data_IF_154282991516
#
_entry.id   IF_154282991516
#
_cell.length_a   1.000
_cell.length_b   1.000
_cell.length_c   1.000
_cell.angle_alpha   90.00
_cell.angle_beta   90.00
_cell.angle_gamma   90.00
#
_symmetry.space_group_name_H-M   'P 1'
#
loop_
_entity.id
_entity.type
_entity.pdbx_description
1 polymer ?
#
# COMPACT_ATOMS: atom_id res chain seq x y z
N UNK A 1 -18.78 3.09 -13.82
CA UNK A 1 -17.92 3.24 -13.88
C UNK A 1 -17.61 4.18 -12.81
N UNK A 2 -16.56 5.26 -12.06
CA UNK A 2 -17.23 5.88 -10.91
C UNK A 2 -15.96 7.18 -11.23
N UNK A 3 -16.57 8.91 -10.77
CA UNK A 3 -15.82 9.50 -11.31
C UNK A 3 -14.50 9.79 -9.58
N UNK A 4 -13.48 10.72 -10.20
CA UNK A 4 -12.63 10.82 -9.19
C UNK A 4 -11.73 12.13 -9.08
N UNK A 5 -11.72 12.42 -7.81
CA UNK A 5 -11.24 13.91 -7.99
C UNK A 5 -9.91 13.58 -6.82
N UNK A 6 -8.95 14.57 -7.63
CA UNK A 6 -7.96 14.37 -7.04
C UNK A 6 -7.27 15.81 -6.29
N UNK A 7 -6.71 15.84 -5.37
CA UNK A 7 -6.45 16.98 -4.53
C UNK A 7 -4.71 17.17 -4.36
N UNK A 8 -4.63 18.02 -3.99
CA UNK A 8 -3.15 17.94 -3.15
C UNK A 8 -3.04 18.62 -2.03
N UNK A 9 -2.22 17.64 -0.77
CA UNK A 9 -2.13 18.83 0.25
C UNK A 9 -1.45 19.99 -0.20
N UNK A 10 -1.62 20.75 0.57
CA UNK A 10 -0.58 22.32 0.72
C UNK A 10 0.19 22.45 1.63
N UNK A 11 -0.14 21.57 2.40
CA UNK A 11 0.99 20.90 3.78
C UNK A 11 2.31 20.09 3.16
N UNK A 12 1.87 19.04 2.30
CA UNK A 12 3.04 17.95 2.26
C UNK A 12 3.02 18.27 0.47
N UNK A 13 4.23 18.26 -0.06
CA UNK A 13 4.78 18.63 -1.34
C UNK A 13 4.38 17.42 -2.08
N UNK A 14 3.74 17.02 -2.81
CA UNK A 14 3.64 16.09 -3.73
C UNK A 14 2.73 14.83 -3.19
N UNK A 15 2.47 15.50 -1.98
CA UNK A 15 1.23 14.41 -1.54
C UNK A 15 -0.43 14.74 -2.14
N UNK A 16 -1.00 13.69 -2.49
CA UNK A 16 -2.04 13.62 -3.56
C UNK A 16 -3.25 12.91 -2.85
N UNK A 17 -4.65 13.52 -2.79
CA UNK A 17 -5.54 12.80 -2.25
C UNK A 17 -6.51 12.02 -3.20
N UNK A 18 -7.14 11.29 -3.40
CA UNK A 18 -8.14 10.86 -4.12
C UNK A 18 -9.27 10.66 -3.17
N UNK A 19 -10.68 10.92 -4.47
CA UNK A 19 -11.98 11.09 -3.07
C UNK A 19 -13.22 10.56 -4.09
N UNK A 20 -14.14 10.51 -4.09
CA UNK A 20 -15.39 10.35 -5.07
C UNK A 20 -16.24 11.27 -4.91
N UNK A 21 -15.80 12.63 -3.23
CA UNK A 21 -16.21 13.28 -3.38
C UNK A 21 -15.35 14.73 -3.74
N UNK A 22 -16.37 15.74 -4.27
CA UNK A 22 -15.85 17.09 -5.06
C UNK A 22 -15.38 18.02 -3.87
N UNK A 23 -15.77 17.61 -2.82
CA UNK A 23 -14.98 18.58 -1.54
C UNK A 23 -14.39 18.05 -0.88
N UNK A 24 -13.67 16.78 -0.99
CA UNK A 24 -12.93 15.76 -0.59
C UNK A 24 -12.79 15.64 1.08
N UNK A 25 -13.91 15.29 1.49
CA UNK A 25 -14.57 15.20 2.93
C UNK A 25 -13.86 13.83 3.72
N UNK A 26 -13.69 13.08 2.65
CA UNK A 26 -12.99 11.78 3.19
C UNK A 26 -11.72 12.10 3.47
N UNK A 27 -11.07 12.86 3.12
CA UNK A 27 -9.66 12.92 3.10
C UNK A 27 -9.06 13.51 4.36
N UNK A 28 -8.32 12.88 5.23
CA UNK A 28 -7.21 13.29 6.47
C UNK A 28 -7.23 14.64 6.50
N UNK A 29 -7.97 15.48 7.83
CA UNK A 29 -7.71 16.48 8.01
C UNK A 29 -6.14 17.17 8.18
N UNK A 30 -5.75 16.16 8.72
CA UNK A 30 -4.33 16.29 9.60
C UNK A 30 -2.86 16.18 8.22
N UNK A 31 -3.23 15.84 7.13
CA UNK A 31 -2.46 15.95 5.81
C UNK A 31 -2.96 16.79 4.82
N UNK A 32 -4.07 17.91 4.85
CA UNK A 32 -4.32 18.64 4.66
C UNK A 32 -3.23 19.83 5.00
N UNK A 33 -4.29 21.39 4.89
CA UNK A 33 -5.66 21.19 3.82
C UNK A 33 -5.57 20.97 2.60
N UNK A 34 -6.46 20.45 1.45
CA UNK A 34 -6.45 19.70 0.51
C UNK A 34 -7.10 20.88 -0.40
N UNK A 35 -6.44 20.75 -1.73
CA UNK A 35 -6.78 22.09 -2.98
C UNK A 35 -7.95 20.88 -4.03
N UNK A 36 -8.17 21.28 -4.44
CA UNK A 36 -8.80 20.46 -5.72
C UNK A 36 -7.88 20.60 -7.02
N UNK A 37 -7.49 19.60 -7.66
CA UNK A 37 -5.93 19.81 -9.01
C UNK A 37 -6.87 19.01 -9.76
N UNK A 38 -7.59 17.65 -9.97
CA UNK A 38 -8.00 17.73 -11.30
C UNK A 38 -9.09 16.42 -10.57
N UNK A 39 -10.27 16.54 -12.03
CA UNK A 39 -11.67 15.66 -11.53
C UNK A 39 -11.70 14.51 -13.08
N UNK A 40 -11.26 13.29 -12.60
CA UNK A 40 -11.22 11.97 -13.64
C UNK A 40 -12.41 11.66 -13.69
N UNK A 41 -13.07 11.34 -15.07
CA UNK A 41 -14.59 11.04 -15.31
C UNK A 41 -14.23 9.65 -15.48
N UNK A 42 -15.16 8.57 -15.47
CA UNK A 42 -15.69 7.22 -15.85
C UNK A 42 -15.00 6.73 -17.07
N UNK A 43 -14.96 7.72 -18.31
CA UNK A 43 -14.77 7.63 -19.61
C UNK A 43 -13.12 8.23 -20.04
N UNK A 44 -12.95 8.92 -18.93
CA UNK A 44 -11.62 9.97 -19.66
C UNK A 44 -10.48 8.55 -19.40
N UNK A 45 -9.30 9.08 -20.10
CA UNK A 45 -8.18 8.21 -20.11
C UNK A 45 -7.14 8.72 -18.66
N UNK A 46 -6.82 7.17 -17.98
CA UNK A 46 -6.25 7.48 -17.30
C UNK A 46 -4.59 7.90 -17.10
N UNK A 47 -4.06 8.56 -16.60
CA UNK A 47 -2.91 9.35 -17.34
C UNK A 47 -1.91 9.32 -15.85
N UNK A 48 -2.28 9.03 -14.89
CA UNK A 48 -1.49 8.97 -13.48
C UNK A 48 -0.42 7.72 -13.19
N UNK A 49 0.97 8.31 -12.69
CA UNK A 49 1.69 7.24 -12.37
C UNK A 49 1.16 6.38 -11.25
N UNK A 50 0.09 6.47 -11.02
CA UNK A 50 -0.68 5.15 -9.97
C UNK A 50 -1.61 4.78 -10.64
N UNK A 51 -2.12 3.26 -10.62
CA UNK A 51 -2.62 2.37 -10.50
C UNK A 51 -3.91 2.52 -10.19
N UNK A 52 -5.22 2.91 -11.79
CA UNK A 52 -6.93 3.23 -11.19
C UNK A 52 -7.32 2.15 -10.42
N UNK A 53 -7.06 1.42 -10.30
CA UNK A 53 -7.39 0.11 -9.46
C UNK A 53 -7.03 0.38 -8.33
N UNK A 54 -5.76 0.39 -7.95
CA UNK A 54 -5.33 0.55 -6.53
C UNK A 54 -6.01 1.99 -5.84
N UNK A 55 -6.17 3.35 -6.54
CA UNK A 55 -6.90 4.23 -6.27
C UNK A 55 -8.41 3.72 -6.03
N UNK A 56 -9.34 3.03 -6.73
CA UNK A 56 -10.59 2.52 -6.51
C UNK A 56 -10.91 1.55 -5.12
N UNK A 57 -9.62 0.51 -5.42
CA UNK A 57 -10.00 -0.17 -3.75
C UNK A 57 -9.18 0.60 -2.89
N UNK A 58 -8.37 1.59 -2.85
CA UNK A 58 -8.26 2.39 -1.07
C UNK A 58 -9.64 2.99 -1.12
N UNK A 59 -10.37 4.10 -1.62
CA UNK A 59 -11.45 4.95 -1.97
C UNK A 59 -12.83 3.79 -1.03
N UNK A 60 -12.61 2.66 -1.97
CA UNK A 60 -13.72 1.50 -1.39
C UNK A 60 -13.30 0.80 0.11
N UNK A 61 -12.35 1.16 0.49
CA UNK A 61 -11.96 0.86 2.05
C UNK A 61 -12.31 2.09 2.54
N UNK A 62 -11.75 3.07 2.30
CA UNK A 62 -11.26 4.22 3.34
C UNK A 62 -11.99 5.18 3.08
N UNK A 63 -12.83 5.22 1.94
CA UNK A 63 -13.33 6.77 1.44
C UNK A 63 -12.08 7.89 0.82
N UNK A 64 -11.04 7.25 1.16
CA UNK A 64 -9.96 7.91 -0.05
C UNK A 64 -8.92 7.09 -0.11
N UNK A 65 -8.01 7.39 -1.14
CA UNK A 65 -6.28 7.23 -1.15
C UNK A 65 -5.38 8.25 -1.25
N UNK A 66 -4.01 7.81 -0.90
CA UNK A 66 -3.38 8.81 -0.82
C UNK A 66 -2.06 8.46 -1.36
N UNK A 67 -1.62 9.40 -2.53
CA UNK A 67 -0.03 8.94 -3.27
C UNK A 67 0.71 9.74 -3.19
N UNK A 68 1.85 9.93 -3.15
CA UNK A 68 3.30 10.78 -3.18
C UNK A 68 3.71 10.54 -1.61
N UNK A 69 4.86 11.38 -1.50
CA UNK A 69 5.28 11.19 -0.30
C UNK A 69 4.92 11.65 1.16
N UNK A 70 4.63 10.92 2.37
CA UNK A 70 3.71 10.86 3.29
C UNK A 70 4.81 11.43 3.80
N UNK A 71 5.36 12.55 3.89
CA UNK A 71 6.84 13.51 4.15
C UNK A 71 5.88 13.63 5.36
N UNK A 72 6.18 13.06 6.48
CA UNK A 72 6.32 13.49 7.92
C UNK A 72 7.57 13.46 8.16
N UNK A 73 8.63 14.51 8.89
CA UNK A 73 9.46 14.87 8.73
C UNK A 73 10.58 13.49 9.05
N UNK A 74 11.68 12.96 8.43
CA UNK A 74 12.53 12.20 8.79
C UNK A 74 12.71 12.19 10.25
N UNK A 75 12.02 10.89 10.82
CA UNK A 75 12.44 10.69 12.04
C UNK A 75 13.90 10.58 12.57
N UNK A 76 14.56 11.39 13.16
CA UNK A 76 16.14 11.40 13.49
C UNK A 76 16.04 9.32 14.14
N UNK A 77 14.93 9.09 15.01
CA UNK A 77 14.82 8.04 15.01
C UNK A 77 14.75 6.71 15.14
N UNK A 78 15.22 6.11 14.99
CA UNK A 78 15.38 4.26 14.34
C UNK A 78 13.96 3.43 14.03
N UNK A 79 12.77 4.57 14.81
CA UNK A 79 11.82 3.91 15.12
C UNK A 79 10.67 4.64 14.32
N UNK A 80 9.85 3.63 13.45
CA UNK A 80 9.08 4.02 12.97
C UNK A 80 7.62 4.21 13.68
N UNK A 81 6.24 4.76 14.02
CA UNK A 81 5.01 4.96 14.42
C UNK A 81 4.42 3.66 13.23
N UNK A 82 3.42 2.64 13.98
CA UNK A 82 2.89 1.90 13.19
C UNK A 82 1.83 2.37 12.37
N UNK A 83 1.30 3.54 12.85
CA UNK A 83 0.36 4.13 12.19
C UNK A 83 1.62 5.51 10.40
N UNK A 84 2.53 5.23 10.97
CA UNK A 84 3.62 6.13 9.70
C UNK A 84 3.93 4.75 8.65
N UNK A 85 3.77 3.88 9.10
CA UNK A 85 3.86 2.21 8.69
C UNK A 85 2.48 1.85 7.65
N UNK A 86 1.58 1.93 8.17
CA UNK A 86 0.30 1.84 7.39
C UNK A 86 0.01 2.70 6.39
N UNK A 87 -0.24 2.64 5.10
CA UNK A 87 -0.54 3.50 4.41
C UNK A 87 0.59 3.87 2.89
N UNK A 88 1.51 3.34 3.76
CA UNK A 88 3.20 3.72 3.14
C UNK A 88 3.32 3.15 1.86
N UNK A 89 3.40 3.64 0.94
CA UNK A 89 4.01 3.10 -0.66
C UNK A 89 4.68 2.11 -0.67
N UNK A 90 4.44 0.69 -1.23
CA UNK A 90 5.44 -0.41 -1.77
C UNK A 90 5.48 0.02 -3.46
N UNK A 91 6.77 -0.20 -3.37
CA UNK A 91 7.11 0.29 -4.67
C UNK A 91 8.21 -1.01 -5.41
N UNK A 92 8.18 -1.58 -6.78
CA UNK A 92 8.95 -2.37 -7.63
C UNK A 92 10.58 -1.95 -7.13
N UNK A 93 11.53 -2.98 -7.88
CA UNK A 93 12.88 -2.86 -7.93
C UNK A 93 12.78 -1.07 -9.10
N UNK A 94 11.94 -0.99 -10.01
CA UNK A 94 12.25 0.35 -11.06
C UNK A 94 11.59 1.22 -10.64
N UNK A 95 11.23 1.58 -9.28
CA UNK A 95 10.46 2.15 -8.56
C UNK A 95 9.21 2.58 -8.69
N UNK A 96 8.50 1.62 -9.54
CA UNK A 96 6.83 1.80 -9.55
C UNK A 96 6.35 1.78 -8.74
N UNK A 97 5.29 2.22 -8.10
CA UNK A 97 4.38 1.90 -7.33
C UNK A 97 3.40 0.70 -7.38
N UNK A 98 3.49 -0.53 -6.80
CA UNK A 98 3.25 -1.81 -6.82
C UNK A 98 1.96 -2.22 -5.67
N UNK A 99 1.88 -1.25 -4.59
CA UNK A 99 0.80 -1.51 -3.73
C UNK A 99 1.16 -0.29 -2.41
N UNK A 100 0.55 -0.67 -1.42
CA UNK A 100 0.55 0.35 -0.18
C UNK A 100 0.31 -0.85 1.34
N UNK A 101 0.89 -0.66 2.37
CA UNK A 101 0.85 -1.53 3.29
C UNK A 101 -0.41 -1.06 4.38
N UNK A 102 -0.82 -2.02 4.31
CA UNK A 102 -2.68 -2.25 4.73
C UNK A 102 -2.50 -2.05 6.74
N UNK A 103 -1.53 -2.90 7.23
CA UNK A 103 -1.49 -3.25 8.54
C UNK A 103 -0.05 -4.51 8.73
N UNK A 104 0.16 -4.43 10.39
CA UNK A 104 1.82 -4.70 10.44
C UNK A 104 0.91 -5.85 11.21
N UNK A 105 1.26 -7.54 11.11
CA UNK A 105 0.98 -8.13 11.99
C UNK A 105 2.33 -8.65 12.95
N UNK A 106 1.91 -8.24 14.18
CA UNK A 106 3.08 -8.29 15.30
C UNK A 106 2.83 -9.65 16.10
N UNK A 107 3.77 -10.28 16.37
CA UNK A 107 3.68 -11.05 17.31
C UNK A 107 3.32 -10.74 18.85
N UNK A 108 2.58 -10.99 19.57
CA UNK A 108 2.20 -10.67 20.88
C UNK A 108 2.99 -10.82 22.20
N UNK A 109 4.01 -11.56 22.15
CA UNK A 109 4.56 -12.10 23.42
C UNK A 109 6.34 -11.33 22.84
N UNK A 110 6.61 -10.93 22.06
CA UNK A 110 7.88 -10.53 21.52
C UNK A 110 7.86 -9.34 21.08
N UNK A 111 6.71 -8.59 20.44
CA UNK A 111 6.36 -7.64 20.14
C UNK A 111 7.51 -7.22 18.97
N UNK A 112 7.48 -8.72 17.89
CA UNK A 112 8.20 -8.31 16.70
C UNK A 112 7.65 -8.42 15.46
N UNK A 113 7.44 -7.88 14.39
CA UNK A 113 7.00 -7.64 13.34
C UNK A 113 7.06 -8.51 12.60
N UNK A 114 6.58 -9.59 12.25
CA UNK A 114 6.09 -10.77 11.82
C UNK A 114 6.24 -10.89 10.13
N UNK A 115 5.06 -9.98 9.40
CA UNK A 115 4.57 -10.36 8.36
C UNK A 115 3.37 -8.64 8.16
N UNK A 116 3.53 -7.97 7.17
CA UNK A 116 2.53 -7.13 6.73
C UNK A 116 1.69 -7.53 5.28
N UNK A 117 0.29 -6.94 5.51
CA UNK A 117 -0.38 -7.16 4.99
C UNK A 117 -0.27 -5.71 3.78
N UNK A 118 -0.26 -6.49 2.96
CA UNK A 118 -0.15 -5.45 1.46
C UNK A 118 -1.46 -5.26 0.12
N UNK A 119 -1.78 -3.99 0.38
CA UNK A 119 -2.93 -4.05 -1.01
C UNK A 119 -1.84 -3.57 -2.72
N UNK A 120 -1.90 -4.82 -2.91
CA UNK A 120 -1.68 -4.60 -4.17
C UNK A 120 -2.36 -4.47 -5.46
N UNK A 121 -1.69 -4.02 -6.17
CA UNK A 121 -2.60 -3.68 -7.38
C UNK A 121 -1.78 -2.88 -8.52
N UNK A 122 -2.66 -3.01 -9.51
CA UNK A 122 -1.39 -2.03 -11.10
C UNK A 122 -0.31 -2.96 -11.68
N UNK A 123 0.12 -4.13 -11.02
CA UNK A 123 0.62 -5.07 -12.03
C UNK A 123 -0.35 -5.47 -13.42
N UNK A 124 -0.12 -4.45 -14.46
CA UNK A 124 -0.43 -4.84 -16.15
C UNK A 124 -2.01 -4.54 -15.63
N UNK A 125 -2.64 -3.71 -14.85
CA UNK A 125 -3.98 -3.93 -15.25
C UNK A 125 -4.77 -5.29 -14.47
N UNK A 126 -3.92 -5.87 -14.04
CA UNK A 126 -4.95 -7.34 -13.17
C UNK A 126 -5.08 -6.40 -11.65
N UNK A 127 -6.21 -6.74 -11.28
CA UNK A 127 -7.37 -6.44 -10.22
C UNK A 127 -6.39 -6.49 -8.92
N UNK A 128 -6.94 -6.29 -7.99
CA UNK A 128 -6.42 -5.98 -6.39
C UNK A 128 -6.42 -6.64 -5.77
N UNK A 129 -5.49 -7.08 -5.17
CA UNK A 129 -4.63 -8.29 -4.56
C UNK A 129 -4.56 -7.60 -3.08
N UNK A 130 -4.99 -8.71 -2.09
CA UNK A 130 -4.46 -8.52 -0.87
C UNK A 130 -3.29 -9.56 -0.19
N UNK A 131 -2.39 -9.52 -0.18
CA UNK A 131 -1.58 -10.16 0.54
C UNK A 131 -0.65 -10.13 1.16
N UNK A 132 -0.79 -11.13 2.69
CA UNK A 132 0.42 -11.28 3.46
C UNK A 132 1.41 -11.71 3.48
N UNK A 133 2.54 -10.47 3.79
CA UNK A 133 4.06 -10.96 2.98
C UNK A 133 4.85 -10.94 4.30
N UNK A 134 6.20 -11.85 4.43
CA UNK A 134 6.91 -11.49 5.68
C UNK A 134 7.35 -10.21 5.56
N UNK A 135 7.85 -9.47 6.62
CA UNK A 135 8.16 -8.49 6.60
C UNK A 135 9.31 -7.69 6.44
N UNK A 136 10.25 -9.17 6.41
CA UNK A 136 11.61 -9.13 5.75
C UNK A 136 11.87 -9.08 4.17
N UNK A 137 11.09 -9.16 3.31
CA UNK A 137 10.46 -8.94 1.82
C UNK A 137 10.34 -7.61 1.75
N UNK A 138 10.69 -6.37 2.56
CA UNK A 138 9.98 -4.42 2.63
C UNK A 138 11.69 -4.32 3.21
N UNK A 139 12.19 -3.36 2.31
CA UNK A 139 12.78 -2.87 2.76
C UNK A 139 12.38 -1.04 2.44
N UNK A 140 12.66 -0.59 3.88
CA UNK A 140 12.35 1.22 3.40
C UNK A 140 13.67 1.69 2.70
N UNK A 141 13.20 2.71 1.54
CA UNK A 141 13.98 3.34 1.15
C UNK A 141 13.76 4.98 1.14
N UNK A 142 14.44 5.42 1.87
CA UNK A 142 14.61 7.13 1.89
C UNK A 142 14.24 8.13 0.87
N UNK A 143 14.79 7.78 0.00
CA UNK A 143 14.65 8.55 -1.30
C UNK A 143 13.32 8.56 -1.71
N UNK A 144 12.46 6.96 -1.40
CA UNK A 144 11.04 7.33 -2.10
C UNK A 144 10.05 7.66 -0.54
N UNK A 145 10.54 7.23 0.34
CA UNK A 145 9.64 6.98 1.54
C UNK A 145 8.73 6.35 1.67
N UNK A 146 9.44 5.30 1.22
CA UNK A 146 8.09 3.92 1.21
C UNK A 146 9.05 2.49 0.97
N UNK A 147 8.51 1.41 0.71
CA UNK A 147 9.07 0.03 0.99
C UNK A 147 9.20 -0.59 -0.40
N UNK A 148 10.15 -0.77 -0.79
CA UNK A 148 10.62 -1.73 -1.64
C UNK A 148 10.42 -3.09 -2.07
N UNK A 149 10.08 -3.85 -2.63
CA UNK A 149 9.86 -5.13 -2.46
C UNK A 149 10.97 -5.82 -3.76
N UNK A 150 10.87 -6.59 -4.13
CA UNK A 150 11.24 -7.40 -6.02
C UNK A 150 10.18 -8.38 -5.89
N UNK A 151 8.88 -8.94 -4.74
CA UNK A 151 7.89 -9.57 -5.18
C UNK A 151 7.12 -9.11 -6.34
N UNK A 152 7.45 -10.31 -7.56
CA UNK A 152 6.79 -10.06 -8.88
C UNK A 152 4.90 -10.44 -8.41
N UNK A 153 4.43 -9.88 -9.81
CA UNK A 153 2.94 -10.10 -9.79
C UNK A 153 2.69 -12.04 -9.94
N UNK A 154 3.81 -12.76 -10.65
CA UNK A 154 3.41 -13.91 -10.29
C UNK A 154 3.68 -14.76 -9.04
N UNK A 155 4.53 -13.97 -7.93
CA UNK A 155 4.50 -14.45 -6.92
C UNK A 155 3.15 -13.96 -5.81
N UNK A 156 3.02 -12.97 -5.96
CA UNK A 156 1.18 -12.22 -5.45
C UNK A 156 0.41 -13.49 -5.89
N UNK A 157 0.24 -13.76 -7.42
CA UNK A 157 -1.07 -14.38 -7.86
C UNK A 157 -0.52 -16.00 -7.38
N UNK A 158 0.47 -16.28 -7.29
CA UNK A 158 0.65 -17.70 -6.66
C UNK A 158 0.52 -18.05 -5.47
N UNK A 159 0.97 -16.91 -4.18
CA UNK A 159 0.89 -16.84 -3.10
C UNK A 159 0.15 -17.60 -2.55
N UNK A 160 0.03 -18.19 -0.95
CA UNK A 160 -1.14 -19.17 -0.44
C UNK A 160 -1.61 -17.69 0.25
N UNK A 161 -3.16 -17.53 -0.15
CA UNK A 161 -4.11 -16.70 1.32
C UNK A 161 -3.79 -16.85 2.31
N UNK A 162 -3.10 -15.77 3.25
CA UNK A 162 -2.99 -16.11 4.57
C UNK A 162 -4.37 -16.49 5.35
N UNK A 163 -5.46 -15.51 5.20
CA UNK A 163 -6.87 -15.60 5.73
C UNK A 163 -7.58 -16.36 5.17
N UNK A 164 -8.04 -17.40 5.85
CA UNK A 164 -9.43 -17.93 4.96
C UNK A 164 -10.73 -17.16 4.98
N UNK A 165 -11.85 -17.24 4.12
CA UNK A 165 -13.00 -16.51 4.14
C UNK A 165 -13.06 -16.17 5.42
N UNK A 166 -13.33 -16.26 6.34
CA UNK A 166 -13.21 -15.86 7.74
C UNK A 166 -12.97 -14.76 8.35
N UNK A 167 -11.40 -14.49 7.57
CA UNK A 167 -10.36 -13.94 8.38
C UNK A 167 -10.05 -14.15 9.63
N UNK A 168 -9.79 -15.63 10.25
CA UNK A 168 -9.29 -15.84 11.72
C UNK A 168 -7.97 -16.28 11.07
N UNK A 169 -7.07 -16.00 12.27
CA UNK A 169 -5.71 -16.56 12.18
C UNK A 169 -5.45 -17.99 11.80
N UNK A 170 -4.59 -17.88 10.64
CA UNK A 170 -4.66 -19.48 9.84
C UNK A 170 -4.15 -20.52 10.73
N UNK A 171 -4.82 -21.70 10.66
CA UNK A 171 -4.11 -22.55 11.50
C UNK A 171 -2.64 -22.59 11.47
N UNK A 172 -1.63 -23.48 12.33
CA UNK A 172 -0.67 -23.83 12.37
C UNK A 172 0.19 -24.00 10.54
N UNK A 173 -0.54 -25.02 9.93
CA UNK A 173 -0.37 -25.65 8.74
C UNK A 173 -0.12 -24.91 7.81
N UNK A 174 -1.16 -23.84 7.70
CA UNK A 174 -1.18 -22.75 6.25
C UNK A 174 -0.37 -21.76 6.95
N UNK A 175 -0.37 -21.19 8.06
CA UNK A 175 0.93 -20.32 8.33
C UNK A 175 2.83 -21.10 8.06
N UNK A 176 2.52 -21.96 8.47
CA UNK A 176 3.48 -22.73 7.86
C UNK A 176 3.85 -22.59 6.36
N UNK A 177 3.03 -23.34 5.53
CA UNK A 177 2.72 -23.15 4.22
C UNK A 177 3.16 -21.77 3.25
N UNK A 178 2.92 -21.08 4.07
CA UNK A 178 2.86 -19.22 3.68
C UNK A 178 4.20 -19.22 3.54
N UNK A 179 4.62 -19.33 4.86
CA UNK A 179 5.90 -19.57 5.50
C UNK A 179 7.09 -20.03 4.57
N UNK A 180 6.80 -21.26 4.27
CA UNK A 180 8.05 -21.97 3.42
C UNK A 180 7.65 -21.06 1.77
N UNK A 181 6.81 -21.05 1.25
CA UNK A 181 6.49 -20.46 0.05
C UNK A 181 7.11 -19.17 -0.09
N UNK A 182 7.61 -18.37 0.92
CA UNK A 182 8.04 -16.99 0.96
C UNK A 182 9.63 -16.96 1.52
N UNK A 183 10.30 -17.87 1.84
CA UNK A 183 11.41 -18.79 2.41
C UNK A 183 11.93 -19.54 0.85
N UNK A 184 11.23 -19.99 0.59
CA UNK A 184 12.14 -20.58 -1.06
C UNK A 184 12.06 -19.38 -2.14
N UNK A 185 11.24 -18.50 -1.56
CA UNK A 185 11.98 -17.56 -2.78
C UNK A 185 12.40 -16.35 -2.16
N UNK A 186 14.12 -16.51 -2.22
CA UNK A 186 15.34 -15.66 -1.47
C UNK A 186 14.85 -14.22 -2.00
N UNK A 187 14.91 -13.21 -1.30
CA UNK A 187 15.20 -11.66 -1.65
C UNK A 187 16.10 -11.89 -2.58
N UNK A 188 16.07 -11.03 -3.94
CA UNK A 188 16.88 -10.96 -5.05
C UNK A 188 17.51 -9.14 -4.69
N UNK A 189 18.63 -8.79 -5.35
CA UNK A 189 18.89 -7.29 -4.77
C UNK A 189 18.06 -6.22 -5.30
N UNK A 190 17.56 -5.56 -4.60
CA UNK A 190 16.80 -4.26 -4.40
C UNK A 190 17.93 -2.72 -4.53
#
# INVERSE_FOLDING_TARGET
MRTYYVFQSTSIPGLRGFAESPAGEALPADQGPWTPLQQIGPDEEWTLDISRAIVAAGILENGFYLWGPVNRPASTHPVIESDRVEGTAVYDPQGTQIGTIKRLLIEKASGRVLYVDVTFGGFLGVGVHHHTIPWDKLSYDTELEGYRTDITEAQVVGAPAFYGDDRVWPERSREQELRDYWHDIPRGPI
#
